data_IF_822968687791
#
_entry.id   IF_822968687791
#
_cell.length_a   1.000
_cell.length_b   1.000
_cell.length_c   1.000
_cell.angle_alpha   90.00
_cell.angle_beta   90.00
_cell.angle_gamma   90.00
#
_symmetry.space_group_name_H-M   'P 1'
#
loop_
_entity.id
_entity.type
_entity.pdbx_description
1 polymer ?
#
# COMPACT_ATOMS: atom_id res chain seq x y z
N UNK A 1 -2.51 -56.21 -27.92
CA UNK A 1 -1.74 -55.21 -28.31
C UNK A 1 -2.62 -54.12 -28.96
N UNK A 2 -3.81 -54.31 -29.47
CA UNK A 2 -4.50 -53.27 -29.46
C UNK A 2 -5.36 -52.24 -28.65
N UNK A 3 -5.52 -53.41 -27.39
CA UNK A 3 -6.36 -52.69 -25.83
C UNK A 3 -5.30 -52.14 -24.91
N UNK A 4 -4.46 -52.46 -24.90
CA UNK A 4 -3.18 -51.77 -24.15
C UNK A 4 -2.66 -50.20 -25.01
N UNK A 5 -2.69 -50.54 -26.52
CA UNK A 5 -2.62 -49.10 -27.32
C UNK A 5 -3.87 -48.09 -26.85
N UNK A 6 -5.15 -48.64 -26.62
CA UNK A 6 -6.18 -48.04 -26.60
C UNK A 6 -6.40 -47.29 -24.92
N UNK A 7 -5.85 -48.27 -24.09
CA UNK A 7 -5.60 -47.59 -22.84
C UNK A 7 -4.50 -46.61 -22.36
N UNK A 8 -3.44 -46.46 -23.25
CA UNK A 8 -2.25 -45.90 -23.53
C UNK A 8 -2.71 -44.64 -23.85
N UNK A 9 -3.69 -44.44 -25.15
CA UNK A 9 -4.08 -43.40 -25.84
C UNK A 9 -5.19 -42.43 -24.27
N UNK A 10 -5.64 -43.27 -24.32
CA UNK A 10 -7.21 -43.28 -23.02
C UNK A 10 -6.03 -42.27 -21.93
N UNK A 11 -5.05 -42.56 -21.28
CA UNK A 11 -4.43 -42.13 -20.31
C UNK A 11 -3.77 -40.92 -20.44
N UNK A 12 -3.02 -40.99 -21.58
CA UNK A 12 -2.32 -39.67 -22.50
C UNK A 12 -3.57 -38.28 -22.73
N UNK A 13 -4.64 -39.17 -22.79
CA UNK A 13 -5.26 -37.95 -23.00
C UNK A 13 -6.11 -37.03 -21.90
N UNK A 14 -6.01 -38.37 -20.72
CA UNK A 14 -7.15 -37.94 -19.76
C UNK A 14 -6.67 -37.87 -18.58
N UNK A 15 -5.16 -37.90 -18.34
CA UNK A 15 -4.21 -37.29 -17.33
C UNK A 15 -3.29 -36.95 -17.42
N UNK A 16 -2.82 -37.14 -18.61
CA UNK A 16 -1.25 -36.19 -19.03
C UNK A 16 -1.52 -34.90 -19.62
N UNK A 17 -2.23 -34.82 -20.52
CA UNK A 17 -2.51 -33.62 -20.81
C UNK A 17 -3.24 -32.44 -20.13
N UNK A 18 -4.11 -32.72 -19.37
CA UNK A 18 -4.05 -31.52 -18.25
C UNK A 18 -2.70 -31.73 -17.32
N UNK A 19 -2.60 -32.36 -16.83
CA UNK A 19 -1.54 -32.21 -15.92
C UNK A 19 0.00 -31.20 -16.67
N UNK A 20 0.73 -31.85 -17.76
CA UNK A 20 1.44 -30.56 -18.83
C UNK A 20 0.82 -29.16 -18.47
N UNK A 21 -0.51 -28.83 -19.17
CA UNK A 21 -1.10 -27.77 -18.83
C UNK A 21 -1.27 -26.89 -17.47
N UNK A 22 -0.98 -27.83 -16.42
CA UNK A 22 -1.31 -27.28 -15.18
C UNK A 22 -0.07 -26.78 -14.53
N UNK A 23 0.97 -27.89 -15.24
CA UNK A 23 2.60 -27.50 -15.27
C UNK A 23 2.85 -26.46 -15.55
N UNK A 24 2.82 -26.51 -16.73
CA UNK A 24 2.99 -25.33 -17.70
C UNK A 24 2.50 -23.76 -17.61
N UNK A 25 1.23 -23.47 -16.35
CA UNK A 25 0.88 -22.55 -16.24
C UNK A 25 1.13 -21.93 -14.78
N UNK A 26 1.89 -23.32 -13.85
CA UNK A 26 2.83 -23.11 -12.96
C UNK A 26 3.99 -22.35 -13.18
N UNK A 27 4.69 -23.15 -14.39
CA UNK A 27 5.80 -22.29 -14.43
C UNK A 27 5.42 -20.66 -15.32
N UNK A 28 4.76 -20.37 -15.91
CA UNK A 28 4.55 -19.22 -15.94
C UNK A 28 4.20 -18.45 -15.39
N UNK A 29 3.42 -18.69 -14.39
CA UNK A 29 3.05 -17.73 -13.12
C UNK A 29 4.61 -17.76 -12.14
N UNK A 30 5.34 -18.86 -11.86
CA UNK A 30 6.51 -18.17 -11.46
C UNK A 30 7.60 -17.30 -12.23
N UNK A 31 7.36 -17.53 -13.18
CA UNK A 31 8.39 -16.55 -14.08
C UNK A 31 7.43 -15.28 -14.38
N UNK A 32 6.28 -14.87 -13.34
CA UNK A 32 5.65 -13.83 -13.55
C UNK A 32 4.53 -12.93 -14.16
N UNK A 33 3.40 -14.14 -15.28
CA UNK A 33 2.52 -14.04 -15.54
C UNK A 33 1.54 -14.68 -15.03
N UNK A 34 1.04 -13.39 -14.00
CA UNK A 34 -0.23 -13.62 -13.09
C UNK A 34 -1.50 -13.64 -13.92
N UNK A 35 -1.63 -13.38 -14.87
CA UNK A 35 -3.01 -13.16 -15.79
C UNK A 35 -3.39 -14.64 -16.21
N UNK A 36 -2.16 -15.53 -16.00
CA UNK A 36 -2.77 -16.95 -16.62
C UNK A 36 -3.81 -17.72 -16.00
N UNK A 37 -4.76 -18.13 -16.06
CA UNK A 37 -5.95 -19.17 -15.73
C UNK A 37 -5.85 -20.72 -15.90
N UNK A 38 -6.05 -21.21 -15.22
CA UNK A 38 -6.24 -22.86 -15.95
C UNK A 38 -8.01 -22.89 -16.00
N UNK A 39 -8.12 -23.54 -17.30
CA UNK A 39 -9.25 -23.80 -17.47
C UNK A 39 -9.74 -24.89 -17.55
N UNK A 40 -9.16 -26.35 -16.82
CA UNK A 40 -9.94 -27.56 -16.81
C UNK A 40 -11.18 -27.79 -17.23
N UNK A 41 -11.38 -28.14 -18.61
CA UNK A 41 -12.70 -29.29 -18.91
C UNK A 41 -12.79 -30.73 -18.68
N UNK A 42 -13.54 -31.16 -17.39
CA UNK A 42 -13.70 -32.23 -16.58
C UNK A 42 -14.26 -31.89 -15.45
N UNK A 43 -14.88 -32.86 -14.75
CA UNK A 43 -15.53 -33.48 -12.81
C UNK A 43 -14.19 -34.53 -12.63
N UNK A 44 -14.05 -33.95 -11.70
CA UNK A 44 -13.19 -34.82 -10.66
C UNK A 44 -11.46 -34.00 -9.85
N UNK A 45 -10.94 -34.39 -9.28
CA UNK A 45 -9.57 -33.81 -8.35
C UNK A 45 -8.98 -33.01 -9.26
N UNK A 46 -8.91 -32.62 -10.65
CA UNK A 46 -8.19 -32.01 -11.60
C UNK A 46 -9.00 -30.92 -11.16
N UNK A 47 -10.22 -30.46 -11.51
CA UNK A 47 -10.68 -29.60 -11.31
C UNK A 47 -10.85 -28.63 -9.87
N UNK A 48 -10.32 -29.34 -8.67
CA UNK A 48 -9.78 -28.93 -7.49
C UNK A 48 -8.99 -28.24 -7.40
N UNK A 49 -7.99 -29.35 -7.90
CA UNK A 49 -6.71 -28.39 -7.95
C UNK A 49 -6.48 -27.22 -9.13
N UNK A 50 -6.97 -26.85 -10.30
CA UNK A 50 -7.02 -25.62 -10.99
C UNK A 50 -7.99 -24.91 -9.81
N UNK A 51 -8.57 -24.70 -9.24
CA UNK A 51 -9.28 -23.84 -8.58
C UNK A 51 -8.60 -23.29 -7.56
N UNK A 52 -8.02 -24.37 -6.70
CA UNK A 52 -6.64 -23.66 -5.91
C UNK A 52 -6.01 -22.74 -6.31
N UNK A 53 -5.25 -23.74 -7.16
CA UNK A 53 -4.29 -22.94 -8.43
C UNK A 53 -4.57 -21.56 -8.63
N UNK A 54 -6.12 -21.28 -9.12
CA UNK A 54 -6.49 -19.83 -9.60
C UNK A 54 -6.99 -18.80 -9.04
N UNK A 55 -7.39 -19.40 -7.60
CA UNK A 55 -7.04 -18.84 -5.89
C UNK A 55 -6.07 -18.49 -5.68
N UNK A 56 -4.82 -19.40 -5.58
CA UNK A 56 -3.14 -19.05 -4.86
C UNK A 56 -3.06 -17.35 -6.57
N UNK A 57 -3.22 -17.85 -7.65
CA UNK A 57 -3.03 -16.72 -8.40
C UNK A 57 -3.16 -15.31 -8.29
N UNK A 58 -4.44 -15.35 -8.07
CA UNK A 58 -5.72 -14.34 -8.11
C UNK A 58 -4.81 -13.44 -6.40
N UNK A 59 -4.39 -14.38 -5.29
CA UNK A 59 -4.07 -13.88 -4.55
C UNK A 59 -3.12 -13.03 -4.26
N UNK A 60 -1.91 -13.98 -4.96
CA UNK A 60 -0.65 -12.95 -5.69
C UNK A 60 -0.67 -12.19 -6.47
N UNK A 61 -1.83 -11.85 -7.20
CA UNK A 61 -1.67 -11.05 -8.16
C UNK A 61 -2.22 -9.68 -7.42
N UNK A 62 -3.22 -9.84 -6.90
CA UNK A 62 -3.92 -9.02 -5.77
C UNK A 62 -2.81 -8.08 -4.89
N UNK A 63 -1.77 -9.23 -4.21
CA UNK A 63 -0.52 -8.78 -3.11
C UNK A 63 0.38 -8.01 -4.03
N UNK A 64 0.70 -8.47 -4.75
CA UNK A 64 1.84 -7.87 -5.82
C UNK A 64 1.04 -6.21 -5.87
N UNK A 65 -0.08 -6.11 -6.41
CA UNK A 65 -0.49 -4.75 -6.82
C UNK A 65 -0.72 -3.75 -4.99
N UNK A 66 -0.93 -4.55 -4.59
CA UNK A 66 -1.06 -3.44 -2.91
C UNK A 66 0.22 -3.43 -2.52
N UNK A 67 1.18 -4.32 -2.71
CA UNK A 67 2.68 -3.85 -2.30
C UNK A 67 3.41 -3.12 -3.46
N UNK A 68 2.83 -2.82 -4.48
CA UNK A 68 3.50 -1.59 -5.32
C UNK A 68 2.87 -0.28 -5.08
N UNK A 69 1.45 -0.34 -5.17
CA UNK A 69 0.92 0.46 -4.40
C UNK A 69 1.29 1.27 -3.14
N UNK A 70 1.58 -0.02 -2.34
CA UNK A 70 2.09 0.70 -0.85
C UNK A 70 3.82 1.37 -1.31
N UNK A 71 4.73 0.74 -1.73
CA UNK A 71 6.08 1.27 -2.58
C UNK A 71 5.83 2.76 -3.02
N UNK A 72 5.14 3.02 -3.79
CA UNK A 72 4.59 3.86 -4.46
C UNK A 72 4.32 5.58 -3.60
N UNK A 73 3.70 4.76 -2.66
CA UNK A 73 2.59 5.67 -1.42
C UNK A 73 4.05 5.92 -1.12
N UNK A 74 4.75 4.65 -0.41
CA UNK A 74 6.24 5.11 0.67
C UNK A 74 7.03 6.04 0.19
N UNK A 75 7.27 5.98 -1.29
CA UNK A 75 8.13 6.99 -2.07
C UNK A 75 7.96 8.15 -2.15
N UNK A 76 6.06 8.35 -2.56
CA UNK A 76 6.16 9.83 -2.13
C UNK A 76 5.98 10.38 -0.82
N UNK A 77 5.71 9.51 -0.12
CA UNK A 77 6.17 10.26 1.70
C UNK A 77 7.84 10.86 1.53
N UNK A 78 8.62 9.77 1.35
CA UNK A 78 9.75 10.12 1.24
C UNK A 78 10.01 11.14 0.51
N UNK A 79 9.91 11.04 -0.31
CA UNK A 79 10.01 12.53 -1.02
C UNK A 79 9.36 13.96 -0.81
N UNK A 80 7.85 13.67 0.04
CA UNK A 80 7.36 15.43 0.36
C UNK A 80 8.14 15.31 1.81
N UNK A 81 8.12 14.52 2.72
CA UNK A 81 9.25 14.59 3.88
C UNK A 81 10.34 15.67 3.54
N UNK A 82 11.02 15.03 2.40
CA UNK A 82 12.27 15.87 1.92
C UNK A 82 12.68 16.92 1.61
N UNK A 83 11.29 17.56 0.40
CA UNK A 83 10.69 18.57 -0.33
C UNK A 83 10.29 19.51 1.15
N UNK A 84 9.24 19.08 2.35
CA UNK A 84 8.71 19.68 3.36
C UNK A 84 10.03 20.38 3.73
N UNK A 85 11.35 19.75 4.39
CA UNK A 85 12.04 19.85 5.48
C UNK A 85 13.17 20.77 4.45
N UNK A 86 13.15 20.99 2.94
CA UNK A 86 14.00 22.13 2.51
C UNK A 86 12.88 23.03 2.24
N UNK A 87 11.75 23.08 2.22
CA UNK A 87 10.74 24.28 2.06
C UNK A 87 10.56 25.63 3.54
N UNK A 88 10.53 24.09 4.37
CA UNK A 88 10.58 25.07 5.54
C UNK A 88 11.73 25.48 6.36
N UNK A 89 12.92 25.22 5.69
CA UNK A 89 13.67 25.67 6.27
C UNK A 89 14.00 27.42 5.72
N UNK A 90 14.07 27.79 4.66
CA UNK A 90 13.79 28.80 4.12
C UNK A 90 12.80 29.74 4.77
N UNK A 91 11.66 29.39 4.54
CA UNK A 91 10.29 29.66 5.59
C UNK A 91 10.98 30.07 6.95
N UNK A 92 12.00 28.91 7.71
CA UNK A 92 11.83 30.02 9.05
C UNK A 92 12.99 31.04 8.80
N UNK A 93 13.61 30.74 8.41
CA UNK A 93 14.55 31.72 7.75
C UNK A 93 13.90 33.30 7.51
N UNK A 94 13.50 33.22 6.83
CA UNK A 94 12.11 34.85 6.26
C UNK A 94 11.68 35.47 7.32
N UNK A 95 10.83 34.36 8.10
CA UNK A 95 9.64 34.13 9.30
C UNK A 95 11.09 35.04 10.27
N UNK A 96 12.01 34.50 10.62
CA UNK A 96 13.11 35.19 11.69
C UNK A 96 13.63 36.50 11.18
N UNK A 97 13.80 36.86 9.59
CA UNK A 97 14.07 38.11 9.70
C UNK A 97 13.26 39.17 10.02
N UNK A 98 11.72 38.92 9.43
CA UNK A 98 10.50 39.26 9.62
C UNK A 98 10.65 39.87 10.96
N UNK A 99 10.85 38.89 11.66
CA UNK A 99 10.14 39.23 13.42
C UNK A 99 11.71 39.50 13.69
N UNK A 100 12.48 39.87 13.42
CA UNK A 100 13.73 40.66 13.88
C UNK A 100 13.74 42.18 13.00
N UNK A 101 13.02 42.58 11.81
CA UNK A 101 12.65 43.48 11.82
C UNK A 101 11.49 44.61 12.67
N UNK A 102 10.50 43.82 12.53
CA UNK A 102 9.47 44.03 13.33
C UNK A 102 9.94 44.50 14.57
N UNK A 103 10.86 43.71 15.69
CA UNK A 103 11.41 44.40 16.99
C UNK A 103 12.21 45.81 17.23
N UNK A 104 12.24 45.99 15.63
CA UNK A 104 13.06 47.33 15.07
C UNK A 104 12.56 48.53 14.79
N UNK A 105 11.05 48.33 14.65
CA UNK A 105 10.30 49.15 14.14
C UNK A 105 9.90 49.92 14.96
N UNK A 106 9.27 51.22 15.08
CA UNK A 106 8.28 52.43 15.88
C UNK A 106 6.96 51.39 15.77
N UNK A 107 6.41 51.89 17.22
CA UNK A 107 5.14 51.11 17.08
C UNK A 107 3.83 51.97 15.80
N UNK A 108 4.45 52.86 15.46
CA UNK A 108 3.36 53.74 14.39
C UNK A 108 4.35 53.72 12.65
N UNK A 109 4.82 52.07 12.69
CA UNK A 109 5.75 52.45 11.33
C UNK A 109 4.80 51.81 10.62
N UNK A 110 4.30 52.18 8.97
CA UNK A 110 3.74 51.49 8.65
C UNK A 110 4.14 50.26 7.66
N UNK A 111 5.85 49.92 8.10
CA UNK A 111 6.08 48.82 7.67
C UNK A 111 5.75 47.68 8.63
N UNK A 112 5.76 47.65 9.72
CA UNK A 112 5.03 47.02 10.78
C UNK A 112 3.54 46.09 10.27
N UNK A 113 3.25 46.86 9.51
CA UNK A 113 1.44 45.84 9.02
C UNK A 113 2.22 45.04 7.68
N UNK A 114 2.73 45.17 6.81
CA UNK A 114 3.69 44.80 5.88
C UNK A 114 3.83 43.54 6.25
N UNK A 115 4.77 43.39 7.38
CA UNK A 115 5.82 42.27 7.74
C UNK A 115 4.75 41.35 8.52
N UNK A 116 3.69 41.84 9.35
CA UNK A 116 2.70 40.88 10.07
C UNK A 116 2.16 39.92 8.56
N UNK A 117 1.80 40.32 7.73
CA UNK A 117 0.69 39.89 6.64
C UNK A 117 2.13 38.83 6.19
N UNK A 118 3.25 39.11 5.35
CA UNK A 118 4.43 38.32 5.66
C UNK A 118 4.98 37.15 6.31
N UNK A 119 4.54 37.01 7.70
CA UNK A 119 4.34 36.42 8.59
C UNK A 119 3.32 35.41 9.02
N UNK A 120 2.34 36.21 8.10
CA UNK A 120 0.90 35.24 7.94
C UNK A 120 1.17 34.32 7.13
N UNK A 121 1.40 35.27 5.68
CA UNK A 121 1.80 34.07 4.79
C UNK A 121 3.02 32.71 5.08
N UNK A 122 3.72 32.94 5.60
CA UNK A 122 4.94 31.93 5.57
C UNK A 122 4.22 31.06 6.42
N UNK A 123 3.26 31.53 7.72
CA UNK A 123 2.78 30.54 8.41
C UNK A 123 1.48 29.99 7.46
N UNK A 124 1.11 29.94 6.62
CA UNK A 124 0.20 29.06 5.45
C UNK A 124 0.49 28.58 4.93
N UNK A 125 1.87 28.96 4.25
CA UNK A 125 2.64 28.38 3.67
C UNK A 125 3.33 26.80 4.29
N UNK A 126 3.68 27.10 5.63
CA UNK A 126 4.20 26.01 6.36
C UNK A 126 2.58 24.82 6.72
N UNK A 127 1.16 25.72 6.79
CA UNK A 127 0.41 24.68 6.75
C UNK A 127 0.08 23.84 5.68
N UNK A 128 0.42 24.51 4.25
CA UNK A 128 0.14 23.38 3.62
C UNK A 128 1.14 22.22 3.10
N UNK A 129 2.56 22.74 3.48
CA UNK A 129 3.56 21.88 3.31
C UNK A 129 2.97 20.56 4.22
N UNK A 130 2.87 21.07 5.41
CA UNK A 130 2.40 20.04 6.89
C UNK A 130 1.19 19.09 6.11
N UNK A 131 0.19 19.64 5.52
CA UNK A 131 -1.01 18.84 5.70
C UNK A 131 -0.49 17.83 4.13
N UNK A 132 0.61 18.49 3.18
CA UNK A 132 0.82 17.56 2.06
C UNK A 132 1.63 16.03 2.81
N UNK A 133 2.20 16.12 4.05
CA UNK A 133 2.74 15.54 4.44
C UNK A 133 2.03 14.22 4.88
N UNK A 134 1.29 14.72 5.67
CA UNK A 134 0.28 13.98 6.51
C UNK A 134 -0.50 12.71 5.83
N UNK A 135 -1.01 13.43 4.28
CA UNK A 135 -1.36 12.56 2.90
C UNK A 135 -0.30 11.37 2.89
N UNK A 136 0.71 11.63 3.11
CA UNK A 136 1.73 10.62 2.54
C UNK A 136 2.00 9.58 3.61
N UNK A 137 1.46 9.54 4.82
CA UNK A 137 1.78 9.12 5.95
C UNK A 137 0.86 7.37 6.00
N UNK A 138 1.68 6.61 5.88
CA UNK A 138 0.62 5.23 6.11
C UNK A 138 -0.17 5.19 7.45
N UNK A 139 -1.63 4.98 6.94
CA UNK A 139 -2.27 4.64 8.12
C UNK A 139 -2.00 3.29 9.57
N UNK A 140 -1.01 4.36 10.14
CA UNK A 140 -1.01 3.30 11.27
C UNK A 140 -2.34 2.81 11.55
N UNK A 141 -2.14 1.11 11.76
CA UNK A 141 -2.69 0.30 12.38
C UNK A 141 -2.63 0.96 13.86
N UNK A 142 -4.75 1.58 13.74
CA UNK A 142 -5.13 1.62 15.39
C UNK A 142 -4.61 0.85 16.01
N UNK A 143 -3.54 0.94 17.19
CA UNK A 143 -3.61 0.15 18.34
C UNK A 143 -4.73 0.39 18.90
N UNK A 144 -5.74 -0.06 19.21
CA UNK A 144 -6.98 0.07 19.69
C UNK A 144 -6.88 0.00 21.40
N UNK A 145 -6.04 1.19 21.47
CA UNK A 145 -5.89 0.82 22.64
C UNK A 145 -7.05 1.13 23.73
N UNK A 146 -8.22 0.89 23.35
CA UNK A 146 -9.40 0.34 24.08
C UNK A 146 -9.98 -0.96 24.64
N UNK A 147 -9.22 -1.51 24.30
CA UNK A 147 -8.93 -2.98 24.78
C UNK A 147 -8.33 -3.41 25.86
N UNK A 148 -8.71 -2.86 27.26
CA UNK A 148 -8.40 -3.40 27.86
C UNK A 148 -8.10 -4.74 28.31
N UNK A 149 -7.27 -5.34 28.78
CA UNK A 149 -7.31 -6.90 28.82
C UNK A 149 -7.97 -7.11 30.20
N UNK A 150 -8.38 -6.43 31.18
CA UNK A 150 -9.02 -6.68 31.78
C UNK A 150 -10.72 -6.88 31.60
N UNK A 151 -11.15 -5.74 30.52
CA UNK A 151 -12.71 -5.85 30.40
C UNK A 151 -12.97 -7.36 29.36
N UNK A 152 -11.64 -7.59 28.65
CA UNK A 152 -12.08 -8.85 27.95
C UNK A 152 -11.56 -10.38 28.96
N UNK A 153 -10.77 -10.16 29.78
CA UNK A 153 -10.88 -11.27 30.96
C UNK A 153 -12.16 -11.42 31.73
N UNK A 154 -13.12 -9.93 31.68
CA UNK A 154 -14.24 -10.07 32.85
C UNK A 154 -15.47 -10.78 31.78
N UNK A 155 -15.49 -10.34 30.59
CA UNK A 155 -16.41 -10.75 29.51
C UNK A 155 -16.06 -12.44 29.22
N UNK A 156 -14.72 -12.89 29.09
CA UNK A 156 -14.55 -14.43 29.30
C UNK A 156 -14.58 -15.34 30.10
N UNK A 157 -14.33 -14.90 31.26
CA UNK A 157 -14.16 -15.36 32.46
C UNK A 157 -15.51 -15.86 33.45
N UNK A 158 -16.67 -14.51 33.01
CA UNK A 158 -18.14 -14.83 33.33
C UNK A 158 -18.33 -14.00 34.53
N UNK A 159 -19.54 -14.01 33.94
CA UNK A 159 -21.12 -13.27 35.11
C UNK A 159 -22.06 -13.22 34.28
N UNK A 160 -23.13 -13.63 34.73
CA UNK A 160 -24.86 -13.88 34.15
C UNK A 160 -25.11 -12.14 35.10
#
# INVERSE_FOLDING_TARGET
>A
LLLSLLVVYYTHRSIVRPLDRLVARVRALAEGDLDQRVEVAGSGEFTEVADSFNQMAQALEKNQRQLVEAEKLASVGRLAAGVAHEINNPLTVIMGYTRMLMGRLADDDPAGEQLRNITDEIRQCKGIVSSLMDLSRPPQPEADNRLNPSELLTEVLGMA
#
